data_IF_505577179121
#
_entry.id   IF_505577179121
#
_cell.length_a   1.000
_cell.length_b   1.000
_cell.length_c   1.000
_cell.angle_alpha   90.00
_cell.angle_beta   90.00
_cell.angle_gamma   90.00
#
_symmetry.space_group_name_H-M   'P 1'
#
loop_
_entity.id
_entity.type
_entity.pdbx_description
1 polymer ?
#
# COMPACT_ATOMS: atom_id res chain seq x y z
N UNK A 1 1.79 20.48 18.65
CA UNK A 1 0.85 19.15 18.30
C UNK A 1 -0.38 19.24 18.43
N UNK A 2 -1.07 19.28 17.41
CA UNK A 2 -2.91 19.10 17.53
C UNK A 2 -2.57 17.22 17.71
N UNK A 3 -4.11 17.53 18.35
CA UNK A 3 -4.23 16.17 19.01
C UNK A 3 -4.77 15.11 17.70
N UNK A 4 -5.10 15.78 17.11
CA UNK A 4 -5.06 14.77 15.51
C UNK A 4 -3.67 14.08 15.18
N UNK A 5 -2.84 15.00 15.30
CA UNK A 5 -1.37 14.46 14.80
C UNK A 5 -0.72 13.58 15.86
N UNK A 6 -1.25 13.41 17.26
CA UNK A 6 -0.84 12.54 18.29
C UNK A 6 -1.54 11.30 17.82
N UNK A 7 -2.93 11.55 17.61
CA UNK A 7 -3.80 10.28 17.18
C UNK A 7 -3.23 9.27 15.58
N UNK A 8 -2.41 10.15 15.36
CA UNK A 8 -2.19 9.60 13.74
C UNK A 8 -0.55 9.15 13.97
N UNK A 9 -0.06 9.45 15.35
CA UNK A 9 1.68 8.63 15.68
C UNK A 9 0.99 7.89 15.88
N UNK A 10 0.12 7.65 17.20
CA UNK A 10 -0.55 6.24 17.55
C UNK A 10 -0.52 5.23 16.92
N UNK A 11 -1.12 5.35 16.20
CA UNK A 11 -2.03 4.31 15.24
C UNK A 11 -0.92 3.63 13.70
N UNK A 12 -0.19 4.97 13.86
CA UNK A 12 1.40 4.50 13.10
C UNK A 12 2.06 3.42 14.16
N UNK A 13 2.29 4.11 14.95
CA UNK A 13 3.23 3.16 16.46
C UNK A 13 2.30 2.08 16.15
N UNK A 14 1.09 1.79 16.18
CA UNK A 14 0.37 0.43 16.77
C UNK A 14 0.70 -0.60 15.22
N UNK A 15 0.22 0.28 13.81
CA UNK A 15 0.68 -0.51 12.53
C UNK A 15 2.32 -1.51 13.13
N UNK A 16 3.11 -0.33 12.72
CA UNK A 16 4.45 -0.97 13.25
C UNK A 16 4.36 -2.02 14.07
N UNK A 17 4.53 -1.88 15.01
CA UNK A 17 4.74 -2.88 16.62
C UNK A 17 3.69 -3.96 16.28
N UNK A 18 2.06 -3.97 15.65
CA UNK A 18 1.46 -5.24 15.65
C UNK A 18 1.29 -6.20 14.13
N UNK A 19 1.30 -4.83 13.41
CA UNK A 19 0.66 -5.52 11.80
C UNK A 19 2.39 -5.02 10.87
N UNK A 20 3.46 -5.87 11.28
CA UNK A 20 4.27 -5.41 10.64
C UNK A 20 4.67 -5.89 9.00
N UNK A 21 3.84 -6.84 8.49
CA UNK A 21 3.78 -7.36 6.97
C UNK A 21 3.27 -6.35 6.47
N UNK A 22 3.55 -5.45 5.10
CA UNK A 22 2.98 -4.62 4.43
C UNK A 22 3.05 -5.07 3.29
N UNK A 23 2.44 -5.03 2.48
CA UNK A 23 2.04 -5.32 1.29
C UNK A 23 1.39 -4.12 0.36
N UNK A 24 2.13 -3.64 -0.50
CA UNK A 24 1.94 -2.19 -1.32
C UNK A 24 1.19 -2.29 -2.84
N UNK A 25 0.06 -1.71 -3.11
CA UNK A 25 -0.41 -1.82 -4.18
C UNK A 25 -1.01 -0.19 -4.61
N UNK A 26 -0.22 -0.13 -6.03
CA UNK A 26 -0.55 1.38 -6.44
C UNK A 26 -2.09 1.66 -6.18
N UNK A 27 -2.35 3.16 -5.96
CA UNK A 27 -3.19 3.52 -4.83
C UNK A 27 -4.56 3.31 -6.39
N UNK A 28 -4.08 4.02 -7.47
CA UNK A 28 -4.93 4.31 -8.87
C UNK A 28 -5.70 2.60 -9.02
N UNK A 29 -5.01 1.77 -8.60
CA UNK A 29 -5.67 0.01 -8.88
C UNK A 29 -6.79 0.06 -7.30
N UNK A 30 -6.38 0.48 -6.60
CA UNK A 30 -7.54 0.36 -5.26
C UNK A 30 -8.39 1.38 -4.71
N UNK A 31 -9.06 2.02 -5.95
CA UNK A 31 -10.45 2.79 -5.97
C UNK A 31 -11.52 2.08 -6.76
N UNK A 32 -13.01 2.53 -6.76
CA UNK A 32 -13.85 2.40 -7.87
C UNK A 32 -14.15 0.90 -7.46
N UNK A 33 -14.33 0.48 -8.68
CA UNK A 33 -14.89 -1.15 -8.69
C UNK A 33 -13.59 -2.23 -8.35
N UNK A 34 -12.55 -1.74 -8.51
CA UNK A 34 -11.14 -2.44 -7.65
C UNK A 34 -11.29 -2.46 -6.01
N UNK A 35 -11.82 -1.71 -5.47
CA UNK A 35 -12.06 -1.27 -3.90
C UNK A 35 -13.02 -2.43 -3.24
N UNK A 36 -13.84 -2.88 -3.73
CA UNK A 36 -14.83 -3.93 -3.92
C UNK A 36 -14.58 -5.13 -3.45
N UNK A 37 -13.46 -5.48 -4.90
CA UNK A 37 -12.99 -6.66 -4.78
C UNK A 37 -11.77 -6.78 -3.50
N UNK A 38 -10.98 -5.78 -3.60
CA UNK A 38 -10.22 -5.93 -2.29
C UNK A 38 -11.06 -6.47 -0.86
N UNK A 39 -12.13 -5.32 -0.40
CA UNK A 39 -12.70 -5.41 0.17
C UNK A 39 -13.14 -7.13 1.06
N UNK A 40 -14.09 -7.72 -0.24
CA UNK A 40 -14.25 -8.77 -0.23
C UNK A 40 -12.95 -9.50 0.04
N UNK A 41 -12.06 -9.71 -0.96
CA UNK A 41 -10.55 -10.47 -0.57
C UNK A 41 -10.38 -10.43 1.04
N UNK A 42 -10.19 -9.01 1.42
CA UNK A 42 -9.59 -9.01 2.76
C UNK A 42 -10.63 -9.48 4.20
N UNK A 43 -12.02 -9.62 4.19
CA UNK A 43 -12.70 -10.10 4.80
C UNK A 43 -12.81 -11.91 5.10
N UNK A 44 -11.76 -12.13 4.11
CA UNK A 44 -11.32 -13.85 4.50
C UNK A 44 -9.97 -13.90 5.91
N UNK A 45 -9.79 -13.05 6.18
CA UNK A 45 -8.50 -12.99 7.26
C UNK A 45 -9.47 -12.39 8.46
N UNK A 46 -8.54 -13.27 9.32
CA UNK A 46 -9.64 -13.05 11.18
C UNK A 46 -9.12 -11.61 11.35
N UNK A 47 -8.29 -10.88 10.94
CA UNK A 47 -8.12 -9.45 11.07
C UNK A 47 -8.10 -8.80 9.59
N UNK A 48 -9.14 -7.52 9.95
CA UNK A 48 -8.95 -7.03 8.27
C UNK A 48 -7.56 -5.94 8.51
N UNK A 49 -7.08 -6.03 7.45
CA UNK A 49 -5.91 -5.53 7.04
C UNK A 49 -5.97 -3.65 7.56
N UNK A 50 -4.74 -3.28 8.04
CA UNK A 50 -4.76 -1.66 8.21
C UNK A 50 -4.05 -1.01 6.86
N UNK A 51 -4.95 -0.30 6.76
CA UNK A 51 -4.84 0.37 5.52
C UNK A 51 -3.66 1.83 5.99
N UNK A 52 -2.66 2.19 4.99
CA UNK A 52 -1.67 2.98 4.68
C UNK A 52 -1.34 3.41 3.89
N UNK A 53 -0.92 4.72 3.50
CA UNK A 53 -0.23 5.73 2.27
C UNK A 53 1.10 5.93 2.29
N UNK A 54 1.59 5.88 1.00
CA UNK A 54 3.14 5.96 0.90
C UNK A 54 3.18 6.36 -0.53
N UNK A 55 3.91 7.73 -1.08
CA UNK A 55 4.15 7.79 -2.02
C UNK A 55 5.59 7.51 -2.22
N UNK A 56 5.38 6.84 -3.53
CA UNK A 56 6.97 6.30 -3.70
C UNK A 56 7.55 6.90 -4.64
N UNK A 57 8.97 7.30 -4.66
CA UNK A 57 9.98 8.03 -5.33
C UNK A 57 10.97 7.45 -6.41
N UNK A 58 10.90 7.33 -7.60
CA UNK A 58 11.67 6.81 -8.37
C UNK A 58 13.42 8.16 -8.66
N UNK A 59 14.16 7.40 -8.73
CA UNK A 59 15.33 8.10 -9.13
C UNK A 59 15.08 9.28 -10.29
N UNK A 60 14.49 8.93 -11.27
CA UNK A 60 14.27 9.70 -12.75
C UNK A 60 13.57 11.20 -12.11
N UNK A 61 12.86 11.17 -10.87
CA UNK A 61 11.82 12.11 -9.83
C UNK A 61 10.67 11.91 -10.15
N UNK A 62 10.19 10.84 -10.81
CA UNK A 62 8.81 10.53 -11.00
C UNK A 62 8.23 9.89 -9.37
N UNK A 63 7.14 10.18 -9.01
CA UNK A 63 6.53 9.78 -8.11
C UNK A 63 5.03 9.06 -8.37
N UNK A 64 4.59 8.42 -7.37
CA UNK A 64 3.47 7.49 -7.58
C UNK A 64 2.32 6.83 -6.61
N UNK A 65 1.53 6.77 -5.91
CA UNK A 65 0.69 6.96 -4.40
C UNK A 65 1.05 5.50 -4.58
N UNK A 66 1.32 4.72 -3.42
CA UNK A 66 0.59 3.50 -3.19
C UNK A 66 -0.05 3.68 -1.84
N UNK A 67 -0.60 2.19 -1.72
CA UNK A 67 -1.79 1.85 -0.29
C UNK A 67 -1.29 0.38 0.25
N UNK A 68 -0.05 0.85 1.35
CA UNK A 68 0.34 -0.34 1.75
C UNK A 68 -0.96 -1.25 2.49
N UNK A 69 -1.45 -2.58 2.91
CA UNK A 69 -2.24 -3.63 3.12
C UNK A 69 -1.47 -3.90 4.52
N UNK A 70 -1.53 -3.79 5.57
CA UNK A 70 -0.97 -4.08 6.88
C UNK A 70 -1.57 -5.39 7.70
N UNK A 71 -0.53 -6.60 7.72
CA UNK A 71 -1.06 -7.43 8.08
C UNK A 71 -0.11 -8.09 9.35
N UNK A 72 -1.03 -8.72 10.13
CA UNK A 72 -0.40 -9.16 11.88
C UNK A 72 0.38 -10.42 11.16
N UNK A 73 0.48 -10.95 10.18
CA UNK A 73 1.28 -12.59 10.34
C UNK A 73 1.58 -12.42 8.86
N UNK A 74 2.39 -13.25 8.80
CA UNK A 74 3.90 -12.83 7.19
C UNK A 74 3.09 -13.99 6.65
N UNK A 75 1.77 -14.94 6.60
CA UNK A 75 0.93 -15.76 5.53
C UNK A 75 -0.17 -15.10 4.61
N UNK A 76 -1.03 -14.58 6.10
CA UNK A 76 -2.02 -13.13 5.24
C UNK A 76 -1.60 -12.28 4.28
N UNK A 77 -0.20 -11.61 4.76
CA UNK A 77 0.71 -11.04 4.04
C UNK A 77 1.00 -11.54 2.33
N UNK A 78 1.26 -12.92 2.72
CA UNK A 78 2.09 -13.68 1.36
C UNK A 78 0.57 -13.87 0.70
N UNK A 79 -0.60 -14.49 1.29
CA UNK A 79 -1.74 -14.74 0.39
C UNK A 79 -2.01 -13.22 -0.31
N UNK A 80 -1.80 -12.50 0.58
CA UNK A 80 -2.77 -11.45 -0.68
C UNK A 80 -1.33 -10.54 -1.46
N UNK A 81 -0.16 -10.76 -0.98
CA UNK A 81 0.39 -10.49 -2.34
C UNK A 81 0.64 -11.29 -3.35
N UNK A 82 0.54 -12.71 -3.25
CA UNK A 82 0.00 -14.00 -4.62
C UNK A 82 -1.26 -13.57 -5.06
N UNK A 83 -2.05 -13.28 -4.22
CA UNK A 83 -3.03 -12.94 -4.94
C UNK A 83 -3.67 -11.63 -6.03
N UNK A 84 -2.96 -10.44 -5.42
CA UNK A 84 -3.50 -9.03 -5.96
C UNK A 84 -1.79 -8.62 -6.63
N UNK A 85 -0.25 -9.63 -6.63
CA UNK A 85 0.22 -8.82 -6.92
C UNK A 85 1.53 -7.90 -6.48
N UNK A 86 0.86 -8.07 -5.03
CA UNK A 86 1.57 -6.76 -4.54
C UNK A 86 2.73 -6.72 -4.36
N UNK A 87 3.29 -5.79 -4.09
CA UNK A 87 4.74 -5.31 -3.58
C UNK A 87 5.04 -5.11 -2.18
N UNK A 88 6.30 -6.21 -1.29
CA UNK A 88 6.28 -6.12 -0.13
C UNK A 88 6.83 -4.91 0.36
N UNK A 89 6.58 -4.82 1.62
CA UNK A 89 6.72 -2.93 1.67
C UNK A 89 7.72 -3.21 3.20
N UNK A 90 8.36 -2.93 3.37
CA UNK A 90 9.26 -2.70 4.67
C UNK A 90 9.30 -1.43 5.49
N UNK A 91 8.78 -0.83 6.27
CA UNK A 91 8.70 0.87 6.59
C UNK A 91 10.11 0.92 7.37
N UNK A 92 10.52 0.22 7.83
CA UNK A 92 12.13 0.48 8.20
C UNK A 92 13.08 0.68 7.00
N UNK A 93 13.06 -0.26 6.36
CA UNK A 93 14.34 0.22 5.11
C UNK A 93 13.75 0.80 4.09
N UNK A 94 12.23 0.93 3.59
CA UNK A 94 11.87 1.38 2.40
C UNK A 94 11.47 2.60 2.79
N UNK A 95 11.47 3.66 3.41
CA UNK A 95 11.53 4.50 3.42
C UNK A 95 12.57 5.56 4.15
N UNK A 96 12.79 6.53 3.66
CA UNK A 96 13.51 7.83 3.42
C UNK A 96 13.89 7.87 5.41
N UNK A 97 15.28 7.39 5.11
CA UNK A 97 15.81 6.96 6.51
C UNK A 97 14.67 6.84 7.64
N UNK A 98 13.74 5.48 7.29
CA UNK A 98 13.17 4.94 8.41
C UNK A 98 12.24 5.75 9.10
N UNK A 99 11.91 7.33 8.21
CA UNK A 99 10.87 7.97 9.00
C UNK A 99 9.65 7.78 8.33
N UNK A 100 8.46 8.25 9.71
CA UNK A 100 7.56 7.60 9.58
C UNK A 100 6.24 8.43 8.33
N UNK A 101 6.85 9.76 7.64
CA UNK A 101 6.47 10.39 6.64
C UNK A 101 7.62 10.01 5.95
N UNK A 102 8.38 9.41 5.79
CA UNK A 102 9.39 9.13 4.22
C UNK A 102 8.81 8.84 3.02
N UNK A 103 8.97 9.17 2.05
CA UNK A 103 8.74 8.72 1.15
C UNK A 103 9.35 6.92 0.70
N UNK A 104 9.04 6.01 0.16
CA UNK A 104 9.29 5.06 -0.51
C UNK A 104 10.20 5.22 -1.56
N UNK A 105 11.74 5.26 -0.97
CA UNK A 105 12.87 5.46 -2.13
C UNK A 105 12.73 4.11 -2.76
N UNK A 106 12.35 4.16 -4.38
CA UNK A 106 12.13 3.13 -5.39
C UNK A 106 13.83 2.94 -5.90
N UNK A 107 14.37 2.08 -6.53
CA UNK A 107 15.31 1.79 -6.76
C UNK A 107 15.77 0.94 -8.25
N UNK A 108 14.30 0.63 -8.28
CA UNK A 108 13.62 0.06 -10.13
C UNK A 108 13.55 1.43 -11.29
N UNK A 109 13.45 0.97 -12.19
CA UNK A 109 12.54 1.81 -12.85
C UNK A 109 10.84 2.24 -12.90
N UNK A 110 10.58 3.29 -12.97
CA UNK A 110 9.42 3.67 -13.20
C UNK A 110 8.79 2.98 -14.46
N UNK A 111 7.39 2.30 -14.23
CA UNK A 111 6.65 1.38 -14.67
C UNK A 111 5.36 1.93 -14.84
N UNK A 112 4.60 2.12 -15.18
CA UNK A 112 3.02 2.90 -15.24
C UNK A 112 2.43 0.84 -15.53
N UNK A 113 1.99 0.75 -13.79
CA UNK A 113 1.60 -0.57 -12.98
C UNK A 113 -0.54 -0.40 -14.13
N UNK A 114 -0.78 -1.24 -14.93
CA UNK A 114 -2.41 -1.18 -15.65
C UNK A 114 -3.00 -2.26 -15.03
N UNK A 115 -2.14 -3.14 -14.45
CA UNK A 115 -2.69 -4.47 -13.40
C UNK A 115 -2.20 -5.18 -12.69
N UNK A 116 -2.35 -5.33 -11.33
CA UNK A 116 -2.35 -6.60 -10.27
C UNK A 116 -3.21 -7.68 -9.97
N UNK A 117 -2.69 -8.58 -10.68
CA UNK A 117 -3.74 -9.75 -10.34
C UNK A 117 -5.11 -9.52 -10.88
N UNK A 118 -6.29 -10.01 -10.10
CA UNK A 118 -7.58 -9.50 -10.92
C UNK A 118 -7.99 -7.87 -10.97
N UNK A 119 -6.96 -7.00 -10.14
CA UNK A 119 -7.07 -5.60 -10.52
C UNK A 119 -6.45 -5.31 -11.48
N UNK A 120 -7.52 -4.31 -12.40
CA UNK A 120 -7.11 -3.52 -13.87
C UNK A 120 -7.14 -2.20 -13.71
N UNK A 121 -6.74 -1.82 -14.58
CA UNK A 121 -6.64 -0.22 -14.17
C UNK A 121 -8.57 0.79 -14.20
N UNK A 122 -9.01 1.31 -13.09
CA UNK A 122 -10.70 1.32 -13.25
C UNK A 122 -10.57 2.58 -14.75
N UNK A 123 -11.77 1.84 -15.27
CA UNK A 123 -12.81 2.53 -16.57
C UNK A 123 -12.51 3.78 -16.76
N UNK A 124 -12.65 5.00 -15.57
CA UNK A 124 -11.96 6.14 -15.75
C UNK A 124 -10.79 6.31 -15.83
N UNK A 125 -9.77 6.06 -15.49
CA UNK A 125 -8.42 6.11 -15.65
C UNK A 125 -8.01 5.64 -16.74
N UNK A 126 -8.73 4.62 -17.62
CA UNK A 126 -8.31 4.24 -19.02
C UNK A 126 -8.70 5.12 -20.24
N UNK A 127 -10.05 5.82 -19.58
CA UNK A 127 -10.73 6.61 -20.61
C UNK A 127 -10.19 8.16 -20.43
N UNK A 128 -9.94 8.70 -19.11
CA UNK A 128 -10.11 9.89 -19.10
C UNK A 128 -8.35 10.25 -19.01
N UNK A 129 -7.56 9.18 -18.92
CA UNK A 129 -6.09 9.61 -17.94
C UNK A 129 -5.99 9.74 -16.21
N UNK A 130 -4.55 9.13 -16.13
CA UNK A 130 -4.09 8.78 -14.75
C UNK A 130 -3.96 10.66 -14.19
#
# INVERSE_FOLDING_TARGET
MTAAKKRENMKRWHIRKNLPHQVALPNDLCCMENYDLIAVFCRQFETEPMLQHVMAKWPDGKSDDYRPYCFATREDAEVFAEHFEGTHFDPVKDREKGRINGAWLRTDEWKPIERCGPLELPRFFREYGR
#
